data_IF_534924219471
#
_entry.id   IF_534924219471
#
_cell.length_a   1.000
_cell.length_b   1.000
_cell.length_c   1.000
_cell.angle_alpha   90.00
_cell.angle_beta   90.00
_cell.angle_gamma   90.00
#
_symmetry.space_group_name_H-M   'P 1'
#
loop_
_entity.id
_entity.type
_entity.pdbx_description
1 polymer ?
#
# COMPACT_ATOMS: atom_id res chain seq x y z
N UNK A 1 10.69 -89.15 40.67
CA UNK A 1 10.28 -88.78 41.50
C UNK A 1 9.88 -86.95 41.45
N UNK A 2 8.46 -86.19 40.72
CA UNK A 2 8.95 -84.66 41.16
C UNK A 2 8.55 -84.02 42.63
N UNK A 3 9.16 -83.34 42.84
CA UNK A 3 8.85 -82.42 43.65
C UNK A 3 8.52 -81.66 43.38
N UNK A 4 7.30 -80.78 43.25
CA UNK A 4 6.95 -79.93 43.31
C UNK A 4 7.16 -78.48 44.13
N UNK A 5 8.89 -77.69 43.88
CA UNK A 5 9.01 -76.59 44.66
C UNK A 5 8.59 -75.47 44.19
N UNK A 6 7.81 -75.00 45.36
CA UNK A 6 6.62 -74.05 44.69
C UNK A 6 7.64 -72.83 44.43
N UNK A 7 7.13 -72.26 42.60
CA UNK A 7 6.90 -71.20 42.17
C UNK A 7 6.68 -70.13 42.21
N UNK A 8 6.07 -69.93 43.66
CA UNK A 8 5.27 -68.96 44.56
C UNK A 8 6.02 -68.77 46.11
N UNK A 9 6.20 -67.36 46.26
CA UNK A 9 6.68 -67.25 47.91
C UNK A 9 5.32 -66.13 47.75
N UNK A 10 4.47 -66.35 49.31
CA UNK A 10 3.84 -64.92 49.15
C UNK A 10 2.97 -64.83 51.00
N UNK A 11 3.80 -64.19 51.46
CA UNK A 11 3.58 -63.86 52.72
C UNK A 11 3.56 -62.70 53.16
N UNK A 12 2.00 -61.88 53.50
CA UNK A 12 1.55 -60.47 53.30
C UNK A 12 0.85 -60.37 54.91
N UNK A 13 1.09 -59.22 55.60
CA UNK A 13 0.15 -59.16 56.64
C UNK A 13 0.46 -59.50 57.47
N UNK A 14 1.40 -59.73 58.01
CA UNK A 14 2.32 -61.72 59.27
C UNK A 14 2.78 -60.22 59.76
N UNK A 15 3.32 -59.28 59.79
CA UNK A 15 4.10 -58.26 60.58
C UNK A 15 5.64 -58.94 60.91
N UNK A 16 5.90 -59.88 59.62
CA UNK A 16 7.45 -60.14 59.58
C UNK A 16 8.47 -58.69 59.85
N UNK A 17 9.15 -59.25 60.50
CA UNK A 17 9.89 -58.77 60.83
C UNK A 17 11.47 -59.22 60.29
N UNK A 18 12.65 -57.84 59.90
CA UNK A 18 14.24 -57.75 59.73
C UNK A 18 14.56 -57.36 58.57
N UNK A 19 15.20 -58.32 57.54
CA UNK A 19 15.76 -57.81 56.36
C UNK A 19 15.07 -58.90 55.46
N UNK A 20 15.05 -58.89 54.03
CA UNK A 20 15.06 -59.53 53.09
C UNK A 20 16.74 -59.84 52.83
N UNK A 21 16.49 -61.85 52.87
CA UNK A 21 17.83 -62.16 52.71
C UNK A 21 18.64 -62.61 51.36
N UNK A 22 19.84 -62.47 50.82
CA UNK A 22 20.39 -62.36 49.48
C UNK A 22 19.90 -63.56 49.14
N UNK A 23 19.76 -64.81 49.81
CA UNK A 23 19.32 -66.26 49.11
C UNK A 23 18.06 -66.18 48.63
N UNK A 24 17.20 -65.65 49.21
CA UNK A 24 16.18 -65.66 48.12
C UNK A 24 16.34 -65.62 46.45
N UNK A 25 17.14 -64.51 46.10
CA UNK A 25 17.94 -64.31 44.38
C UNK A 25 18.43 -65.86 44.29
N UNK A 26 18.77 -66.87 45.21
CA UNK A 26 19.00 -67.91 44.32
C UNK A 26 18.08 -69.02 44.07
N UNK A 27 16.99 -68.58 44.20
CA UNK A 27 15.48 -68.86 43.63
C UNK A 27 15.29 -68.49 41.91
N UNK A 28 15.67 -69.56 41.12
CA UNK A 28 15.79 -69.23 39.84
C UNK A 28 14.58 -69.76 39.04
N UNK A 29 13.83 -70.37 40.10
CA UNK A 29 12.47 -70.79 39.57
C UNK A 29 10.89 -69.88 39.81
N UNK A 30 11.25 -69.15 41.02
CA UNK A 30 10.77 -68.21 41.25
C UNK A 30 9.77 -67.45 39.82
N UNK A 31 8.44 -67.92 40.05
CA UNK A 31 7.47 -67.15 39.26
C UNK A 31 6.68 -65.75 40.06
N UNK A 32 6.28 -65.75 41.58
CA UNK A 32 5.93 -64.68 42.19
C UNK A 32 6.61 -64.59 43.82
N UNK A 33 6.92 -63.33 44.00
CA UNK A 33 7.56 -63.25 45.21
C UNK A 33 6.77 -61.95 45.74
N UNK A 34 5.82 -62.55 46.92
CA UNK A 34 4.66 -61.57 47.33
C UNK A 34 5.08 -61.21 48.88
N UNK A 35 5.73 -59.78 49.60
CA UNK A 35 5.63 -59.88 51.26
C UNK A 35 5.40 -58.35 51.74
N UNK A 36 4.27 -58.02 50.61
CA UNK A 36 3.55 -56.96 51.10
C UNK A 36 3.04 -56.65 52.67
N UNK A 37 2.95 -55.51 53.27
CA UNK A 37 2.45 -55.20 54.46
C UNK A 37 2.94 -55.88 55.38
N UNK A 38 4.24 -56.06 55.55
CA UNK A 38 4.94 -56.55 56.83
C UNK A 38 5.87 -54.84 57.07
N UNK A 39 6.72 -55.57 58.76
CA UNK A 39 7.92 -54.84 58.95
C UNK A 39 8.87 -54.92 58.59
N UNK A 40 9.53 -55.00 57.44
CA UNK A 40 10.28 -55.79 57.25
C UNK A 40 11.76 -54.59 56.78
N UNK A 41 12.38 -54.68 56.51
CA UNK A 41 13.62 -53.01 56.87
C UNK A 41 14.62 -53.27 55.55
N UNK A 42 15.48 -52.30 55.40
CA UNK A 42 16.94 -52.48 54.50
C UNK A 42 16.48 -52.41 53.20
N UNK A 43 17.83 -52.91 52.37
CA UNK A 43 17.63 -52.52 50.86
C UNK A 43 17.36 -53.61 50.24
N UNK A 44 16.40 -54.03 49.11
CA UNK A 44 16.31 -55.12 48.31
C UNK A 44 18.03 -55.42 47.88
N UNK A 45 18.09 -56.81 48.34
CA UNK A 45 19.47 -57.23 47.65
C UNK A 45 20.02 -57.66 46.03
N UNK A 46 21.15 -57.14 45.79
CA UNK A 46 21.00 -56.99 44.00
C UNK A 46 21.31 -58.54 43.49
N UNK A 47 21.13 -59.59 44.51
CA UNK A 47 20.73 -60.62 43.64
C UNK A 47 19.57 -61.07 43.70
N UNK A 48 18.77 -60.42 43.94
CA UNK A 48 17.38 -60.56 42.75
C UNK A 48 16.76 -60.22 41.64
N UNK A 49 18.11 -59.57 41.02
CA UNK A 49 18.09 -59.35 39.49
C UNK A 49 18.40 -60.90 38.73
N UNK A 50 18.49 -62.01 39.94
CA UNK A 50 18.91 -63.26 38.86
C UNK A 50 17.65 -63.88 38.56
N UNK A 51 16.57 -63.38 39.67
CA UNK A 51 15.43 -63.86 39.22
C UNK A 51 14.25 -64.09 38.33
N UNK A 52 14.94 -63.64 37.10
CA UNK A 52 14.33 -63.45 35.69
C UNK A 52 13.18 -64.35 34.92
N UNK A 53 12.70 -65.31 36.02
CA UNK A 53 11.50 -65.70 35.68
C UNK A 53 9.98 -65.29 36.33
N UNK A 54 10.49 -64.09 37.50
CA UNK A 54 9.54 -63.66 37.94
C UNK A 54 8.39 -63.34 37.24
N UNK A 55 6.79 -63.51 37.42
CA UNK A 55 6.26 -62.56 37.01
C UNK A 55 5.15 -61.45 37.74
N UNK A 56 5.22 -61.91 39.08
CA UNK A 56 4.64 -61.14 40.04
C UNK A 56 5.57 -60.54 40.96
N UNK A 57 5.51 -59.18 41.49
CA UNK A 57 6.30 -58.86 42.45
C UNK A 57 5.81 -58.14 42.96
N UNK A 58 6.08 -58.05 44.68
CA UNK A 58 5.05 -57.52 45.69
C UNK A 58 5.84 -57.35 46.68
N UNK A 59 6.49 -55.80 47.05
CA UNK A 59 7.30 -55.58 48.68
C UNK A 59 6.59 -54.51 49.13
N UNK A 60 5.93 -54.00 48.43
CA UNK A 60 4.60 -52.42 48.84
C UNK A 60 4.02 -52.46 50.74
N UNK A 61 4.42 -51.68 51.20
CA UNK A 61 4.02 -51.47 52.56
C UNK A 61 4.91 -52.45 53.05
N UNK A 62 6.04 -52.27 53.45
CA UNK A 62 7.43 -52.57 54.15
C UNK A 62 7.81 -51.26 54.39
N UNK A 63 9.28 -51.52 55.41
CA UNK A 63 9.68 -50.11 55.46
C UNK A 63 11.53 -50.63 54.85
N UNK A 64 10.92 -50.80 53.29
CA UNK A 64 12.41 -50.97 52.27
C UNK A 64 12.72 -49.65 52.09
N UNK A 65 14.18 -49.55 51.72
CA UNK A 65 14.90 -48.28 51.02
C UNK A 65 15.45 -48.22 50.04
N UNK A 66 15.42 -47.83 48.91
CA UNK A 66 16.41 -48.07 47.89
C UNK A 66 16.00 -48.11 46.35
N UNK A 67 16.17 -48.14 45.39
CA UNK A 67 15.56 -48.00 43.75
C UNK A 67 15.02 -49.15 43.14
N UNK A 68 14.65 -49.67 43.01
CA UNK A 68 14.52 -50.82 42.15
C UNK A 68 15.10 -51.05 40.21
N UNK A 69 15.35 -49.82 40.10
CA UNK A 69 15.92 -49.81 38.93
C UNK A 69 16.90 -50.76 38.40
N UNK A 70 17.42 -51.75 39.15
CA UNK A 70 18.83 -52.58 38.89
C UNK A 70 17.92 -53.57 38.60
N UNK A 71 16.94 -53.92 39.09
CA UNK A 71 16.46 -55.43 38.88
C UNK A 71 15.51 -55.54 38.07
N UNK A 72 14.28 -54.00 37.22
CA UNK A 72 13.13 -54.07 36.39
C UNK A 72 13.64 -54.24 35.14
N UNK A 73 14.88 -54.09 34.64
CA UNK A 73 15.58 -54.55 32.99
C UNK A 73 16.37 -56.25 33.22
N UNK A 74 15.98 -56.89 34.42
CA UNK A 74 16.40 -58.09 34.07
C UNK A 74 15.02 -58.87 34.58
N UNK A 75 14.04 -58.52 34.81
CA UNK A 75 13.12 -59.50 35.16
C UNK A 75 11.95 -59.32 33.97
N UNK A 76 12.23 -59.64 32.76
CA UNK A 76 11.48 -59.53 31.61
C UNK A 76 9.93 -59.99 31.37
N UNK A 77 9.69 -60.81 32.03
CA UNK A 77 8.42 -61.83 32.37
C UNK A 77 7.71 -60.83 33.51
N UNK A 78 8.23 -59.92 34.08
CA UNK A 78 6.81 -59.37 35.32
C UNK A 78 5.95 -58.66 34.57
N UNK A 79 4.44 -59.21 34.63
CA UNK A 79 3.69 -58.35 34.73
C UNK A 79 2.31 -57.44 36.08
N UNK A 80 2.86 -57.98 36.93
CA UNK A 80 2.77 -57.40 38.13
C UNK A 80 3.63 -56.74 38.84
N UNK A 81 3.49 -55.53 39.19
CA UNK A 81 4.71 -54.92 40.01
C UNK A 81 3.94 -53.98 41.18
N UNK A 82 4.54 -54.44 42.35
CA UNK A 82 3.70 -53.25 43.47
C UNK A 82 4.65 -53.27 44.24
N UNK A 83 6.05 -52.11 43.82
CA UNK A 83 6.71 -51.51 44.43
C UNK A 83 7.18 -50.22 45.38
N UNK A 84 5.94 -50.02 46.82
CA UNK A 84 6.57 -49.27 47.03
C UNK A 84 7.57 -48.72 47.90
N UNK A 85 9.04 -48.93 47.24
CA UNK A 85 10.59 -48.67 48.16
C UNK A 85 10.55 -47.12 48.55
N UNK A 86 10.80 -46.91 49.66
CA UNK A 86 10.68 -45.64 50.61
C UNK A 86 11.89 -44.79 49.73
N UNK A 87 11.47 -43.67 49.19
CA UNK A 87 12.56 -42.73 48.65
C UNK A 87 12.02 -41.64 49.81
N UNK A 88 13.06 -41.14 50.57
CA UNK A 88 13.36 -40.49 51.61
C UNK A 88 11.89 -39.95 52.70
N UNK A 89 11.70 -40.52 53.13
CA UNK A 89 9.94 -40.22 54.27
C UNK A 89 10.26 -38.71 54.80
N UNK A 90 9.46 -37.74 54.32
CA UNK A 90 9.28 -36.54 55.70
C UNK A 90 8.92 -36.83 56.78
N UNK A 91 8.22 -38.08 56.94
CA UNK A 91 7.38 -38.65 58.36
C UNK A 91 7.21 -39.92 58.23
N UNK A 92 7.50 -40.66 59.43
CA UNK A 92 7.24 -41.80 59.86
C UNK A 92 6.27 -42.31 60.27
N UNK A 93 5.20 -42.99 60.41
CA UNK A 93 3.86 -43.37 61.48
C UNK A 93 3.22 -42.23 61.93
N UNK A 94 2.54 -41.54 60.94
CA UNK A 94 2.07 -40.15 61.01
C UNK A 94 0.09 -40.16 61.26
N UNK A 95 -0.36 -40.09 62.89
CA UNK A 95 -1.51 -40.37 62.96
C UNK A 95 -2.18 -39.05 62.74
N UNK A 96 -3.10 -38.44 61.95
CA UNK A 96 -3.27 -37.52 61.84
C UNK A 96 -4.60 -37.00 62.79
N UNK A 97 -5.24 -38.07 63.38
CA UNK A 97 -5.99 -37.78 64.79
C UNK A 97 -5.59 -37.17 65.71
N UNK A 98 -4.41 -37.51 66.12
CA UNK A 98 -3.93 -37.18 67.12
C UNK A 98 -3.15 -35.22 67.34
N UNK A 99 -2.34 -35.59 65.22
CA UNK A 99 -1.72 -33.99 65.23
C UNK A 99 -2.95 -33.16 65.06
N UNK A 100 -3.95 -33.15 64.35
CA UNK A 100 -5.12 -32.28 63.74
C UNK A 100 -5.63 -31.73 65.18
N UNK A 101 -6.05 -32.52 66.12
CA UNK A 101 -6.61 -32.03 67.38
C UNK A 101 -8.16 -32.40 67.78
N UNK A 102 -8.86 -32.20 66.59
CA UNK A 102 -9.87 -32.65 66.20
C UNK A 102 -10.37 -32.66 65.31
N UNK A 103 -12.23 -32.90 64.97
CA UNK A 103 -12.57 -33.21 63.41
C UNK A 103 -12.26 -31.46 63.19
N UNK A 104 -12.37 -31.64 61.50
CA UNK A 104 -12.67 -30.00 61.00
C UNK A 104 -11.27 -29.19 60.99
N UNK A 105 -10.36 -29.48 61.76
CA UNK A 105 -9.03 -28.53 61.70
C UNK A 105 -7.97 -29.13 60.87
N UNK A 106 -7.24 -27.98 60.19
CA UNK A 106 -6.67 -27.76 59.01
C UNK A 106 -5.30 -27.63 59.63
N UNK A 107 -4.56 -29.25 59.41
CA UNK A 107 -3.37 -29.78 59.09
C UNK A 107 -2.13 -29.00 58.41
N UNK A 108 -1.80 -27.56 58.36
CA UNK A 108 -0.82 -27.43 57.67
C UNK A 108 0.86 -27.65 57.90
N UNK A 109 1.47 -28.18 57.11
CA UNK A 109 2.62 -28.61 57.36
C UNK A 109 3.29 -28.14 56.43
N UNK A 110 4.86 -27.75 56.79
CA UNK A 110 5.86 -27.03 55.22
C UNK A 110 6.79 -28.20 54.96
N UNK A 111 6.94 -28.23 53.80
CA UNK A 111 8.22 -29.30 53.41
C UNK A 111 9.39 -28.48 52.70
N UNK A 112 10.50 -28.26 52.70
CA UNK A 112 11.50 -27.80 51.67
C UNK A 112 12.05 -28.97 51.13
N UNK A 113 11.60 -29.05 49.84
CA UNK A 113 12.22 -29.68 48.71
C UNK A 113 13.91 -29.71 48.52
N UNK A 114 14.39 -30.67 48.74
CA UNK A 114 15.83 -30.64 48.50
C UNK A 114 16.29 -31.01 47.19
N UNK A 115 15.82 -31.92 46.13
CA UNK A 115 15.95 -32.56 44.74
C UNK A 115 15.31 -31.85 44.33
N UNK A 116 15.02 -30.61 43.48
CA UNK A 116 14.23 -30.65 42.28
C UNK A 116 15.28 -30.67 41.05
N UNK A 117 15.12 -31.50 40.54
CA UNK A 117 15.67 -31.51 39.23
C UNK A 117 14.94 -31.62 38.02
N UNK A 118 16.04 -30.71 36.51
CA UNK A 118 15.40 -30.27 36.04
C UNK A 118 13.59 -29.40 35.73
N UNK A 119 13.73 -28.49 36.26
CA UNK A 119 12.56 -27.83 36.64
C UNK A 119 11.23 -28.54 37.38
N UNK A 120 11.30 -29.84 37.67
CA UNK A 120 10.59 -31.02 37.55
C UNK A 120 10.17 -30.98 38.75
N UNK A 121 9.19 -30.77 40.10
CA UNK A 121 8.59 -31.30 41.15
C UNK A 121 8.04 -32.25 41.36
N UNK A 122 8.17 -33.74 41.64
CA UNK A 122 7.20 -34.80 42.05
C UNK A 122 6.65 -34.89 43.14
N UNK A 123 5.71 -34.95 43.71
CA UNK A 123 4.97 -34.70 44.84
C UNK A 123 4.09 -36.35 44.54
N UNK A 124 4.99 -37.50 45.55
CA UNK A 124 4.21 -38.51 45.39
C UNK A 124 3.65 -39.04 46.65
N UNK A 125 2.22 -39.17 47.01
CA UNK A 125 1.09 -39.42 47.58
C UNK A 125 0.93 -41.11 47.89
N UNK A 126 1.47 -41.85 48.72
CA UNK A 126 1.34 -42.86 49.36
C UNK A 126 0.82 -43.30 50.68
N UNK A 127 -0.21 -44.32 50.05
CA UNK A 127 -0.40 -44.91 51.48
C UNK A 127 -0.12 -45.92 52.32
N UNK A 128 0.48 -45.93 53.32
CA UNK A 128 1.26 -46.86 54.02
C UNK A 128 0.21 -48.15 54.66
N UNK A 129 -1.21 -48.24 54.31
CA UNK A 129 -1.52 -49.38 54.62
C UNK A 129 -2.00 -49.34 56.19
N UNK A 130 -1.99 -48.41 56.38
CA UNK A 130 -2.47 -48.38 57.87
C UNK A 130 -3.75 -47.68 58.09
N UNK A 131 -5.21 -47.84 58.56
CA UNK A 131 -6.23 -46.99 58.73
C UNK A 131 -7.56 -48.18 58.89
N UNK A 132 -8.53 -47.49 58.98
CA UNK A 132 -10.03 -48.05 59.45
C UNK A 132 -10.42 -49.40 58.34
N UNK A 133 -10.58 -50.17 58.23
CA UNK A 133 -10.65 -51.44 57.81
C UNK A 133 -12.61 -51.73 57.35
N UNK A 134 -13.32 -50.73 57.53
CA UNK A 134 -14.61 -51.04 57.98
C UNK A 134 -15.36 -50.26 56.40
N UNK A 135 -14.59 -49.73 55.52
CA UNK A 135 -14.85 -48.86 54.37
C UNK A 135 -14.56 -49.38 53.21
N UNK A 136 -15.31 -49.74 52.13
CA UNK A 136 -14.44 -50.06 51.18
C UNK A 136 -13.03 -49.56 50.54
N UNK A 137 -11.58 -50.21 50.28
CA UNK A 137 -10.45 -49.73 50.26
C UNK A 137 -10.27 -48.28 49.16
N UNK A 138 -11.36 -48.41 48.81
CA UNK A 138 -10.85 -46.92 47.05
C UNK A 138 -11.01 -45.75 47.52
N UNK A 139 -11.23 -45.81 49.25
CA UNK A 139 -11.37 -43.86 49.39
C UNK A 139 -10.58 -43.62 50.57
N UNK A 140 -9.34 -44.19 51.33
CA UNK A 140 -8.92 -44.32 52.26
C UNK A 140 -7.60 -44.03 52.15
N UNK A 141 -7.17 -42.48 50.91
CA UNK A 141 -5.88 -41.95 50.55
C UNK A 141 -5.84 -40.67 51.60
N UNK A 142 -4.28 -40.63 51.64
CA UNK A 142 -4.85 -39.16 52.12
C UNK A 142 -5.26 -37.44 51.95
N UNK A 143 -5.85 -37.51 53.24
CA UNK A 143 -7.44 -36.62 52.17
C UNK A 143 -5.98 -35.01 52.47
N UNK A 144 -5.50 -34.48 51.31
CA UNK A 144 -4.81 -33.34 51.18
C UNK A 144 -5.94 -32.22 50.41
N UNK A 145 -6.24 -31.29 51.40
CA UNK A 145 -7.09 -29.98 50.72
C UNK A 145 -6.61 -29.09 49.66
N UNK A 146 -5.00 -29.18 49.68
CA UNK A 146 -4.37 -28.34 48.93
C UNK A 146 -3.06 -28.32 49.13
N UNK A 147 -2.19 -28.35 47.93
CA UNK A 147 -0.62 -27.62 48.07
C UNK A 147 -0.42 -26.71 47.44
N UNK A 148 0.60 -25.62 48.25
CA UNK A 148 0.58 -24.37 47.84
C UNK A 148 2.61 -24.52 47.71
N UNK A 149 3.32 -24.31 46.18
CA UNK A 149 4.48 -24.35 46.02
C UNK A 149 4.87 -23.17 45.86
N UNK A 150 6.20 -22.53 46.44
CA UNK A 150 6.77 -21.16 46.54
C UNK A 150 8.21 -21.68 45.79
N UNK A 151 8.70 -21.06 45.05
CA UNK A 151 10.19 -21.44 44.74
C UNK A 151 10.94 -19.94 45.34
N UNK A 152 11.84 -20.11 45.86
CA UNK A 152 13.19 -19.78 46.37
C UNK A 152 13.88 -18.43 45.75
N UNK A 153 13.75 -18.52 44.57
CA UNK A 153 14.76 -18.02 43.41
C UNK A 153 13.90 -16.54 43.04
N UNK A 154 14.36 -15.40 42.35
CA UNK A 154 13.68 -14.34 42.13
C UNK A 154 14.15 -14.40 40.54
N UNK A 155 12.82 -14.55 39.86
CA UNK A 155 12.78 -14.47 38.73
C UNK A 155 12.79 -13.29 38.06
N UNK A 156 13.72 -13.13 37.16
CA UNK A 156 14.82 -11.39 36.68
C UNK A 156 13.60 -11.50 36.00
N UNK A 157 12.60 -10.40 35.82
CA UNK A 157 12.47 -9.96 34.60
C UNK A 157 13.27 -8.60 33.35
N UNK A 158 12.57 -8.28 32.20
CA UNK A 158 13.54 -7.21 32.02
C UNK A 158 13.39 -6.20 32.56
N UNK A 159 14.19 -4.77 32.15
CA UNK A 159 14.39 -3.97 33.08
C UNK A 159 13.23 -2.91 32.45
N UNK A 160 12.61 -1.96 33.29
CA UNK A 160 11.37 -1.17 32.76
C UNK A 160 12.13 -0.52 31.68
N UNK A 161 13.55 0.02 31.83
CA UNK A 161 14.44 0.79 30.62
C UNK A 161 14.22 -0.25 29.68
N UNK A 162 14.77 -1.36 29.52
CA UNK A 162 14.97 -1.99 28.54
C UNK A 162 13.46 -2.34 27.30
N UNK A 163 12.49 -1.94 28.49
CA UNK A 163 11.15 -2.64 27.53
C UNK A 163 10.78 -1.09 26.98
N UNK A 164 11.10 0.25 27.43
CA UNK A 164 10.90 1.53 27.09
C UNK A 164 12.21 1.61 25.87
N UNK A 165 13.20 1.00 25.39
CA UNK A 165 14.23 1.22 24.42
C UNK A 165 13.42 0.06 23.13
N UNK A 166 12.89 -1.13 23.71
CA UNK A 166 12.51 -1.38 22.71
C UNK A 166 11.12 -1.28 22.18
N UNK A 167 10.28 -0.51 22.84
CA UNK A 167 8.96 -0.04 22.09
C UNK A 167 9.20 1.42 21.81
N UNK A 168 10.42 1.77 21.60
CA UNK A 168 10.67 3.37 21.10
C UNK A 168 11.00 2.60 19.71
N UNK A 169 11.99 1.77 19.76
CA UNK A 169 13.19 1.32 18.80
C UNK A 169 12.02 0.83 17.24
N UNK A 170 10.91 -0.18 17.99
CA UNK A 170 9.71 -0.81 17.30
C UNK A 170 8.89 0.25 16.49
N UNK A 171 8.44 1.58 17.21
CA UNK A 171 8.05 2.71 16.57
C UNK A 171 8.82 3.66 15.13
N UNK A 172 10.10 3.72 15.69
CA UNK A 172 11.01 4.71 14.95
C UNK A 172 11.56 4.16 14.00
N UNK A 173 12.26 2.76 13.93
CA UNK A 173 12.62 2.08 12.97
C UNK A 173 11.55 1.78 11.34
N UNK A 174 10.36 1.74 11.92
CA UNK A 174 9.68 1.46 10.69
C UNK A 174 9.39 2.48 10.02
N UNK A 175 9.23 3.63 11.13
CA UNK A 175 9.34 5.27 10.11
C UNK A 175 10.14 5.80 9.55
N UNK A 176 11.22 5.34 10.35
CA UNK A 176 12.95 5.84 9.21
C UNK A 176 12.84 5.18 8.01
N UNK A 177 11.86 3.86 8.48
CA UNK A 177 12.83 2.80 6.96
C UNK A 177 11.31 3.41 5.94
N UNK A 178 10.12 3.88 6.51
CA UNK A 178 9.04 4.83 5.59
C UNK A 178 9.75 5.70 4.97
N UNK A 179 10.27 7.08 5.98
CA UNK A 179 10.69 8.24 5.52
C UNK A 179 11.94 7.92 4.40
N UNK A 180 12.66 6.64 4.53
CA UNK A 180 13.79 6.38 3.46
C UNK A 180 13.42 5.73 2.35
N UNK A 181 12.28 5.10 2.55
CA UNK A 181 11.91 4.33 1.00
C UNK A 181 11.10 5.45 -0.07
N UNK A 182 10.25 6.26 1.13
CA UNK A 182 9.59 7.35 0.54
C UNK A 182 11.01 8.52 -0.14
N UNK A 183 12.04 8.47 0.80
CA UNK A 183 13.49 9.46 0.01
C UNK A 183 13.78 8.87 -1.46
N UNK A 184 13.60 7.68 -1.06
CA UNK A 184 14.67 6.80 -2.48
C UNK A 184 13.54 6.11 -3.09
N UNK A 185 12.21 7.07 -3.22
CA UNK A 185 10.90 6.99 -4.53
C UNK A 185 10.45 5.41 -4.70
N UNK A 186 10.61 4.88 -3.21
CA UNK A 186 10.25 3.38 -3.49
C UNK A 186 8.66 3.28 -3.42
N UNK A 187 8.60 4.19 -2.58
CA UNK A 187 6.67 4.28 -3.08
C UNK A 187 5.99 5.47 -3.41
N UNK A 188 7.06 6.11 -4.48
CA UNK A 188 6.49 6.95 -5.18
C UNK A 188 6.00 6.17 -6.56
N UNK A 189 4.85 6.67 -6.65
CA UNK A 189 4.10 5.91 -8.38
C UNK A 189 5.03 5.63 -9.21
N UNK A 190 5.47 4.14 -9.54
CA UNK A 190 6.15 3.88 -10.65
C UNK A 190 5.80 4.73 -12.26
N UNK A 191 4.66 4.87 -11.85
CA UNK A 191 3.48 5.42 -12.90
C UNK A 191 3.68 6.76 -14.17
N UNK A 192 4.76 7.70 -12.88
CA UNK A 192 5.43 8.81 -13.62
C UNK A 192 6.78 8.91 -14.12
N UNK A 193 7.33 7.57 -14.38
CA UNK A 193 8.61 7.20 -15.08
C UNK A 193 8.49 7.32 -16.86
N UNK A 194 7.66 7.16 -17.37
CA UNK A 194 7.42 7.51 -18.93
C UNK A 194 8.02 8.98 -19.08
N UNK A 195 8.92 8.84 -20.24
CA UNK A 195 9.47 9.89 -20.97
C UNK A 195 9.07 10.38 -22.05
N UNK A 196 8.67 11.70 -21.94
CA UNK A 196 8.10 12.74 -22.52
C UNK A 196 9.07 13.39 -23.41
N UNK A 197 9.27 13.68 -24.76
CA UNK A 197 10.21 14.28 -25.69
C UNK A 197 9.56 15.83 -26.18
N UNK A 198 10.52 17.36 -25.20
CA UNK A 198 10.02 17.90 -25.55
C UNK A 198 11.08 18.95 -25.86
N UNK A 199 10.89 19.36 -27.55
CA UNK A 199 11.96 19.90 -28.51
C UNK A 199 13.61 19.27 -28.25
N UNK A 200 13.52 17.89 -28.24
CA UNK A 200 15.02 17.49 -28.61
C UNK A 200 14.96 17.06 -27.10
N UNK A 201 14.60 17.14 -26.35
CA UNK A 201 15.25 16.91 -24.81
C UNK A 201 13.89 15.83 -23.89
N UNK A 202 14.50 14.78 -23.57
CA UNK A 202 13.71 13.93 -22.81
C UNK A 202 13.32 13.91 -21.11
N UNK A 203 11.98 14.27 -20.57
CA UNK A 203 11.80 14.45 -19.26
C UNK A 203 11.03 13.46 -18.85
N UNK A 204 11.20 13.03 -17.42
CA UNK A 204 10.19 12.28 -17.17
C UNK A 204 8.83 13.09 -16.90
N UNK A 205 7.41 12.30 -16.93
CA UNK A 205 6.26 12.86 -16.33
C UNK A 205 6.31 13.42 -15.19
N UNK A 206 6.73 12.86 -14.19
CA UNK A 206 7.00 13.32 -12.36
C UNK A 206 7.83 14.98 -12.88
N UNK A 207 8.61 14.75 -13.94
CA UNK A 207 9.53 16.43 -13.49
C UNK A 207 8.76 16.99 -14.18
N UNK A 208 7.71 17.52 -15.52
CA UNK A 208 6.58 17.63 -15.81
C UNK A 208 5.44 17.81 -14.56
N UNK A 209 4.86 17.35 -13.98
CA UNK A 209 4.26 17.67 -12.74
C UNK A 209 4.84 18.25 -11.72
N UNK A 210 6.19 17.76 -11.55
CA UNK A 210 6.95 18.84 -9.95
C UNK A 210 7.19 20.19 -10.71
N UNK A 211 7.34 20.85 -12.20
CA UNK A 211 8.07 22.00 -12.86
C UNK A 211 6.43 22.53 -12.39
N UNK A 212 5.24 22.02 -12.83
CA UNK A 212 3.95 22.50 -12.63
C UNK A 212 3.23 23.11 -11.01
N UNK A 213 4.70 22.71 -9.23
CA UNK A 213 4.16 22.36 -8.06
C UNK A 213 2.90 21.97 -8.42
N UNK A 214 2.96 20.64 -8.94
CA UNK A 214 2.33 19.48 -8.46
C UNK A 214 0.79 20.30 -8.95
N UNK A 215 0.79 20.99 -9.89
CA UNK A 215 -0.79 21.34 -10.85
C UNK A 215 -1.27 22.56 -9.77
N UNK A 216 -0.37 23.51 -8.79
CA UNK A 216 -0.65 24.10 -8.02
C UNK A 216 -1.50 25.85 -9.11
N UNK A 217 -2.59 26.29 -7.97
CA UNK A 217 -3.63 27.54 -8.61
C UNK A 217 -2.38 28.94 -9.11
N UNK A 218 -1.35 28.33 -8.23
CA UNK A 218 -0.11 29.79 -8.41
C UNK A 218 -0.27 30.04 -9.59
N UNK A 219 0.35 28.48 -10.79
CA UNK A 219 1.25 28.26 -11.59
C UNK A 219 -0.10 28.29 -12.76
N UNK A 220 -1.79 28.42 -12.53
CA UNK A 220 -2.58 28.77 -13.49
C UNK A 220 -2.85 29.55 -14.54
N UNK A 221 -2.24 29.42 -15.83
CA UNK A 221 -2.78 30.83 -16.58
C UNK A 221 -3.94 30.84 -17.52
N UNK A 222 -4.68 29.37 -17.44
CA UNK A 222 -6.11 29.44 -17.91
C UNK A 222 -6.72 28.43 -17.71
N UNK A 223 -8.33 28.86 -17.79
CA UNK A 223 -9.01 27.93 -17.90
C UNK A 223 -10.15 27.80 -18.52
N UNK A 224 -10.46 26.61 -19.37
CA UNK A 224 -11.24 26.08 -20.53
C UNK A 224 -12.32 25.00 -20.15
N UNK A 225 -13.44 25.16 -21.14
CA UNK A 225 -14.20 23.55 -21.54
C UNK A 225 -13.29 22.31 -20.86
N UNK A 226 -11.98 22.31 -21.68
CA UNK A 226 -11.31 20.99 -21.49
C UNK A 226 -10.64 20.53 -20.42
N UNK A 227 -10.33 21.74 -19.29
CA UNK A 227 -9.54 21.58 -18.38
C UNK A 227 -8.65 22.81 -18.01
N UNK A 228 -7.55 22.82 -17.32
CA UNK A 228 -6.35 23.85 -16.56
C UNK A 228 -5.24 24.15 -17.02
N UNK A 229 -5.26 24.78 -17.58
CA UNK A 229 -3.64 25.34 -17.81
C UNK A 229 -2.75 25.75 -17.46
N UNK A 230 -1.46 25.20 -17.18
CA UNK A 230 -0.44 25.57 -15.72
C UNK A 230 0.85 25.77 -16.74
N UNK A 231 1.55 26.89 -16.19
CA UNK A 231 2.87 26.94 -16.39
C UNK A 231 3.60 26.10 -15.82
N UNK A 232 4.49 24.90 -16.74
CA UNK A 232 5.60 24.44 -15.96
C UNK A 232 6.83 25.13 -16.86
N UNK A 233 7.79 25.06 -15.07
CA UNK A 233 9.08 25.58 -15.67
C UNK A 233 10.16 24.38 -15.64
N UNK A 234 10.41 23.62 -16.45
CA UNK A 234 11.60 22.40 -16.74
C UNK A 234 13.16 23.46 -16.99
N UNK A 235 13.98 22.96 -16.57
CA UNK A 235 15.58 23.25 -16.25
C UNK A 235 16.12 24.43 -17.42
N UNK A 236 15.45 23.41 -19.08
CA UNK A 236 15.56 24.53 -20.11
C UNK A 236 14.83 24.81 -21.00
N UNK A 237 13.87 24.93 -20.69
CA UNK A 237 12.14 25.40 -20.86
C UNK A 237 11.33 25.72 -20.18
N UNK A 238 10.50 26.43 -20.68
CA UNK A 238 9.21 26.68 -20.08
C UNK A 238 8.22 26.03 -21.10
N UNK A 239 7.27 25.37 -20.40
CA UNK A 239 6.15 24.55 -21.38
C UNK A 239 4.78 25.08 -20.30
N UNK A 240 3.41 24.66 -21.36
CA UNK A 240 2.59 25.03 -21.10
C UNK A 240 1.66 24.00 -21.27
N UNK A 241 1.24 23.46 -19.61
CA UNK A 241 0.87 21.83 -19.72
C UNK A 241 -1.59 21.94 -19.21
N UNK A 242 -1.80 21.84 -20.32
CA UNK A 242 -3.06 21.47 -19.78
C UNK A 242 -3.53 20.28 -19.69
N UNK A 243 -3.79 20.42 -18.52
CA UNK A 243 -4.47 19.21 -17.57
C UNK A 243 -5.84 19.24 -18.27
N UNK A 244 -6.27 18.07 -18.82
CA UNK A 244 -7.91 17.78 -19.20
C UNK A 244 -8.55 17.70 -17.74
N UNK A 245 -9.56 17.80 -17.91
CA UNK A 245 -10.59 17.60 -16.72
C UNK A 245 -10.83 16.07 -16.93
N UNK A 246 -12.06 15.87 -16.03
CA UNK A 246 -12.61 14.37 -15.69
C UNK A 246 -13.49 14.07 -16.35
N UNK A 247 -13.19 14.26 -18.07
CA UNK A 247 -14.16 13.96 -19.06
C UNK A 247 -14.33 12.44 -18.82
N UNK A 248 -15.43 12.21 -19.83
CA UNK A 248 -16.08 11.04 -20.02
C UNK A 248 -14.74 10.25 -20.65
N UNK A 249 -14.01 8.89 -20.43
CA UNK A 249 -13.23 8.79 -21.03
C UNK A 249 -13.10 8.53 -22.31
N UNK A 250 -14.08 8.03 -23.22
CA UNK A 250 -14.35 8.01 -24.34
C UNK A 250 -13.87 9.03 -25.28
N UNK A 251 -14.46 10.48 -25.06
CA UNK A 251 -13.82 11.84 -25.01
C UNK A 251 -12.46 12.23 -25.08
N UNK A 252 -11.58 11.38 -24.01
CA UNK A 252 -10.17 11.64 -23.61
C UNK A 252 -9.95 10.50 -24.58
N UNK A 253 -10.24 9.65 -24.94
CA UNK A 253 -9.79 8.68 -25.95
C UNK A 253 -9.53 9.18 -27.71
N UNK A 254 -11.27 9.41 -27.51
CA UNK A 254 -10.81 9.92 -29.17
C UNK A 254 -10.12 11.40 -29.15
N UNK A 255 -9.67 12.54 -28.10
CA UNK A 255 -8.83 13.10 -28.50
C UNK A 255 -7.45 12.61 -28.02
N UNK A 256 -6.92 11.24 -27.43
CA UNK A 256 -5.49 11.06 -27.38
C UNK A 256 -5.27 10.59 -29.04
N UNK A 257 -6.60 9.93 -29.80
CA UNK A 257 -5.80 9.42 -30.99
C UNK A 257 -5.61 10.67 -32.25
N UNK A 258 -6.66 11.96 -31.95
CA UNK A 258 -6.33 12.80 -32.91
C UNK A 258 -5.44 13.64 -32.64
N UNK A 259 -4.91 14.05 -30.92
CA UNK A 259 -3.74 14.59 -30.54
C UNK A 259 -2.18 14.53 -31.10
N UNK A 260 -2.36 12.83 -31.30
CA UNK A 260 -0.97 12.39 -31.59
C UNK A 260 -0.87 12.58 -32.94
N UNK A 261 -1.36 13.20 -33.77
CA UNK A 261 -1.11 13.78 -35.17
C UNK A 261 -0.60 15.10 -35.32
N UNK A 262 -1.07 15.88 -34.20
CA UNK A 262 -0.66 17.05 -33.99
C UNK A 262 0.18 17.46 -33.73
N UNK A 263 1.82 16.52 -33.39
CA UNK A 263 2.85 16.21 -33.09
C UNK A 263 4.07 16.57 -34.29
N UNK A 264 3.04 16.01 -36.03
CA UNK A 264 3.28 16.72 -37.29
C UNK A 264 3.00 18.32 -37.54
N UNK A 265 2.38 18.75 -37.08
CA UNK A 265 1.54 20.03 -37.46
C UNK A 265 3.00 21.29 -36.76
N UNK A 266 3.43 21.96 -37.63
CA UNK A 266 4.70 22.94 -37.10
C UNK A 266 4.38 23.81 -38.35
N UNK A 267 4.37 25.37 -38.08
CA UNK A 267 3.90 26.45 -38.68
C UNK A 267 4.23 27.70 -37.52
N UNK A 268 4.19 28.55 -38.15
CA UNK A 268 4.92 29.83 -37.23
C UNK A 268 3.77 30.49 -36.45
N UNK A 269 2.54 30.34 -36.78
CA UNK A 269 1.38 30.97 -36.66
C UNK A 269 0.17 29.89 -35.75
N UNK A 270 1.07 28.73 -35.50
CA UNK A 270 0.20 27.89 -34.81
C UNK A 270 0.81 27.30 -33.50
N UNK A 271 -0.07 27.40 -32.75
CA UNK A 271 0.60 26.99 -31.47
C UNK A 271 1.15 25.61 -31.54
N UNK A 272 2.24 25.57 -31.06
CA UNK A 272 3.19 24.37 -31.11
C UNK A 272 2.86 23.29 -30.10
N UNK A 273 2.68 21.69 -30.78
CA UNK A 273 1.84 20.94 -29.38
C UNK A 273 3.24 19.95 -29.46
N UNK A 274 3.75 19.63 -28.68
CA UNK A 274 4.72 19.23 -27.85
C UNK A 274 4.82 17.69 -27.67
N UNK A 275 3.89 17.25 -26.77
CA UNK A 275 3.95 16.36 -26.14
C UNK A 275 2.39 15.66 -25.42
N UNK A 276 1.96 14.43 -25.70
CA UNK A 276 0.89 14.09 -24.78
C UNK A 276 1.40 13.38 -23.87
N UNK A 277 0.97 13.16 -22.73
CA UNK A 277 0.80 11.98 -21.46
C UNK A 277 -0.51 11.59 -20.93
N UNK A 278 -0.88 10.16 -20.64
CA UNK A 278 -1.73 9.49 -20.79
C UNK A 278 -2.00 8.20 -20.20
N UNK A 279 -2.24 8.72 -18.99
CA UNK A 279 -1.85 7.16 -18.06
C UNK A 279 -3.62 6.83 -16.92
N UNK A 280 -4.37 6.12 -16.85
CA UNK A 280 -5.06 6.01 -15.49
C UNK A 280 -5.75 7.18 -16.05
N UNK A 281 -6.35 8.45 -15.07
CA UNK A 281 -7.06 9.32 -15.05
C UNK A 281 -6.36 10.38 -15.16
N UNK A 282 -4.91 10.57 -15.14
CA UNK A 282 -4.42 11.96 -15.62
C UNK A 282 -3.78 12.01 -17.05
N UNK A 283 -4.66 12.86 -17.69
CA UNK A 283 -4.45 13.35 -18.89
C UNK A 283 -3.70 14.36 -19.29
N UNK A 284 -2.77 14.78 -19.50
CA UNK A 284 -1.61 16.23 -19.78
C UNK A 284 -1.70 16.47 -21.67
N UNK A 285 -1.67 17.39 -22.07
CA UNK A 285 -1.53 17.96 -23.37
C UNK A 285 -0.31 19.14 -23.22
N UNK A 286 0.74 19.05 -23.81
CA UNK A 286 1.94 19.68 -23.79
C UNK A 286 2.14 20.61 -24.55
N UNK A 287 2.17 22.20 -24.80
CA UNK A 287 2.33 22.55 -25.40
C UNK A 287 3.65 23.90 -25.51
N UNK A 288 3.97 24.46 -26.59
CA UNK A 288 5.10 25.72 -26.32
C UNK A 288 4.05 26.63 -25.01
N UNK A 289 4.96 27.34 -24.03
CA UNK A 289 4.53 28.42 -23.55
C UNK A 289 4.65 29.73 -24.18
N UNK A 290 3.54 30.66 -23.70
CA UNK A 290 3.49 31.82 -24.20
C UNK A 290 3.23 33.02 -24.05
N UNK A 291 4.11 33.31 -23.73
CA UNK A 291 4.42 35.00 -22.62
C UNK A 291 3.31 35.79 -22.44
N UNK A 292 2.59 36.07 -23.37
CA UNK A 292 1.53 37.13 -23.17
C UNK A 292 -0.26 36.71 -23.38
N UNK A 293 -0.27 35.37 -23.47
CA UNK A 293 -1.90 35.20 -22.71
C UNK A 293 -2.42 34.66 -24.53
N UNK A 294 -3.64 34.94 -23.97
CA UNK A 294 -4.45 35.37 -25.68
C UNK A 294 -4.55 36.30 -25.91
N UNK A 295 -5.01 36.73 -27.12
CA UNK A 295 -5.09 38.13 -27.97
C UNK A 295 -6.78 38.68 -27.25
N UNK A 296 -7.77 37.73 -26.33
CA UNK A 296 -8.90 38.33 -25.81
C UNK A 296 -8.22 38.72 -23.92
N UNK A 297 -7.19 37.98 -23.62
CA UNK A 297 -7.03 39.10 -22.52
C UNK A 297 -5.83 40.32 -22.78
N UNK A 298 -5.20 40.21 -23.93
CA UNK A 298 -4.55 41.49 -24.44
C UNK A 298 -5.73 42.49 -24.72
N UNK A 299 -6.86 42.40 -25.80
CA UNK A 299 -7.68 43.09 -26.42
C UNK A 299 -8.88 43.76 -24.56
N UNK A 300 -9.48 42.77 -23.96
CA UNK A 300 -10.52 42.94 -23.43
C UNK A 300 -10.74 43.31 -21.67
N UNK A 301 -9.54 42.41 -21.33
CA UNK A 301 -8.97 42.10 -20.09
C UNK A 301 -8.81 43.62 -19.12
N UNK A 302 -9.47 44.39 -18.32
CA UNK A 302 -8.69 45.82 -17.54
C UNK A 302 -7.75 45.33 -17.10
N UNK A 303 -6.53 44.60 -16.42
CA UNK A 303 -5.79 43.79 -16.06
C UNK A 303 -4.31 43.70 -16.68
N UNK A 304 -5.16 43.58 -18.21
CA UNK A 304 -4.06 44.23 -19.43
C UNK A 304 -3.30 44.65 -19.57
N UNK A 305 -1.70 44.97 -19.19
CA UNK A 305 -1.22 46.23 -19.79
C UNK A 305 -0.33 46.12 -21.35
N UNK A 306 -1.07 45.54 -22.05
CA UNK A 306 -0.54 45.23 -23.67
C UNK A 306 -1.13 46.27 -23.99
N UNK A 307 -0.74 47.11 -24.53
CA UNK A 307 -0.88 48.21 -26.22
C UNK A 307 -0.73 47.57 -27.15
N UNK A 308 -1.48 46.90 -28.11
CA UNK A 308 -1.43 46.64 -29.23
C UNK A 308 -1.88 47.89 -30.47
N UNK A 309 -0.86 48.68 -31.15
CA UNK A 309 -1.00 49.38 -32.07
C UNK A 309 -1.56 48.81 -33.18
N UNK A 310 -1.67 49.43 -33.96
CA UNK A 310 -2.54 49.28 -35.57
C UNK A 310 -1.46 48.38 -36.31
N UNK A 311 -0.20 48.28 -36.58
CA UNK A 311 0.51 47.42 -36.86
C UNK A 311 0.81 45.86 -36.21
N UNK A 312 0.43 46.23 -34.89
CA UNK A 312 0.79 44.68 -34.06
C UNK A 312 -0.58 44.21 -34.07
N UNK A 313 -1.99 44.82 -34.32
CA UNK A 313 -3.17 44.11 -34.41
C UNK A 313 -3.35 43.73 -36.29
N UNK A 314 -2.72 44.58 -37.00
CA UNK A 314 -2.80 43.97 -38.39
C UNK A 314 -1.90 42.83 -38.37
N UNK A 315 -0.86 42.51 -38.24
CA UNK A 315 0.46 41.39 -37.89
C UNK A 315 -0.73 40.37 -37.36
N UNK A 316 -1.18 40.62 -36.22
CA UNK A 316 -2.10 39.78 -35.45
C UNK A 316 -3.00 38.98 -36.28
N UNK A 317 -3.79 39.61 -37.00
CA UNK A 317 -4.65 39.31 -38.02
C UNK A 317 -3.94 38.65 -39.38
N UNK A 318 -2.77 38.92 -39.57
CA UNK A 318 -2.34 38.29 -41.04
C UNK A 318 -1.40 36.68 -40.40
N UNK A 319 -1.48 36.92 -39.44
CA UNK A 319 -0.61 36.08 -38.72
C UNK A 319 -1.83 34.77 -38.74
N UNK A 320 -2.84 35.07 -37.67
CA UNK A 320 -3.99 33.86 -37.80
C UNK A 320 -4.53 33.66 -39.41
N UNK A 321 -4.43 34.42 -40.21
CA UNK A 321 -5.06 34.13 -41.53
C UNK A 321 -3.76 32.64 -42.10
N UNK A 322 -2.77 33.47 -42.25
CA UNK A 322 -1.37 32.36 -42.23
C UNK A 322 -1.69 31.45 -41.69
N UNK A 323 -2.11 31.05 -39.99
CA UNK A 323 -2.19 29.95 -39.52
C UNK A 323 -3.51 29.00 -40.01
N UNK A 324 -4.51 29.70 -40.39
CA UNK A 324 -5.53 29.21 -40.94
C UNK A 324 -5.42 28.48 -42.32
N UNK A 325 -5.10 29.29 -43.23
CA UNK A 325 -4.54 29.15 -44.27
C UNK A 325 -3.60 27.73 -44.40
N UNK A 326 -2.81 27.21 -43.49
CA UNK A 326 -1.67 26.43 -43.18
C UNK A 326 -2.83 24.95 -42.87
N UNK A 327 -3.31 25.31 -42.03
CA UNK A 327 -4.40 24.34 -41.63
C UNK A 327 -5.37 23.83 -42.94
N UNK A 328 -5.55 24.68 -43.46
CA UNK A 328 -7.30 24.41 -44.44
C UNK A 328 -6.27 23.72 -45.93
N UNK A 329 -5.63 24.21 -46.08
CA UNK A 329 -5.22 23.98 -47.62
C UNK A 329 -3.24 23.74 -47.70
N UNK A 330 -2.45 24.36 -46.98
CA UNK A 330 -0.91 23.05 -46.74
C UNK A 330 -0.86 21.96 -46.19
N UNK A 331 -1.54 22.29 -45.03
CA UNK A 331 -1.86 20.87 -44.04
C UNK A 331 -1.99 19.74 -44.77
N UNK A 332 -1.19 18.22 -44.55
CA UNK A 332 -1.54 17.25 -45.29
C UNK A 332 -3.24 16.43 -44.36
N UNK A 333 -3.15 17.27 -43.04
CA UNK A 333 -4.28 16.57 -42.32
C UNK A 333 -5.65 17.21 -42.56
N UNK A 334 -5.25 18.46 -43.27
CA UNK A 334 -6.68 19.70 -43.77
C UNK A 334 -7.63 19.45 -42.44
N UNK A 335 -7.31 20.52 -41.31
CA UNK A 335 -7.76 20.77 -40.16
C UNK A 335 -8.91 21.70 -40.25
N UNK A 336 -9.82 21.81 -40.09
CA UNK A 336 -11.09 22.38 -39.72
C UNK A 336 -11.13 23.13 -38.45
N UNK A 337 -10.94 24.16 -37.70
CA UNK A 337 -10.12 24.74 -36.65
C UNK A 337 -11.89 24.54 -35.76
N UNK A 338 -13.14 25.07 -36.00
CA UNK A 338 -14.61 25.44 -35.83
C UNK A 338 -14.55 26.28 -34.40
N UNK A 339 -13.67 26.53 -33.85
CA UNK A 339 -13.64 27.64 -32.69
C UNK A 339 -12.68 28.64 -32.55
N UNK A 340 -12.61 29.20 -33.79
CA UNK A 340 -11.79 30.67 -34.02
C UNK A 340 -12.68 31.96 -33.04
N UNK A 341 -11.32 32.40 -31.86
CA UNK A 341 -12.25 33.77 -31.29
C UNK A 341 -10.81 34.11 -30.61
N UNK A 342 -11.00 35.45 -30.14
CA UNK A 342 -9.44 35.79 -29.34
C UNK A 342 -9.21 34.99 -28.03
N UNK A 343 -10.02 34.21 -27.33
CA UNK A 343 -9.16 33.44 -26.11
C UNK A 343 -8.39 32.68 -26.97
N UNK A 344 -8.49 32.34 -28.00
CA UNK A 344 -8.12 30.69 -28.48
C UNK A 344 -6.63 31.36 -29.51
N UNK A 345 -6.50 32.51 -29.67
CA UNK A 345 -5.28 33.03 -30.54
C UNK A 345 -4.17 33.61 -29.05
N UNK A 346 -3.38 32.87 -28.80
CA UNK A 346 -1.95 33.18 -28.24
C UNK A 346 -1.04 34.14 -28.71
N UNK A 347 -0.41 34.98 -27.61
CA UNK A 347 0.82 35.97 -28.38
C UNK A 347 1.58 35.39 -27.34
N UNK A 348 3.16 35.17 -28.63
CA UNK A 348 4.33 34.89 -28.15
C UNK A 348 5.16 36.15 -27.42
N UNK A 349 6.52 36.36 -27.05
CA UNK A 349 7.45 37.23 -26.79
C UNK A 349 7.51 38.26 -27.33
N UNK A 350 6.41 38.38 -28.75
CA UNK A 350 7.11 39.45 -30.01
C UNK A 350 5.96 40.06 -30.34
N UNK A 351 4.68 39.36 -29.42
CA UNK A 351 3.26 39.38 -29.98
C UNK A 351 2.87 38.83 -31.29
N UNK A 352 3.66 37.72 -31.42
CA UNK A 352 3.16 37.57 -32.48
C UNK A 352 1.41 36.34 -32.50
N UNK A 353 0.78 36.55 -33.16
CA UNK A 353 0.02 35.22 -33.22
C UNK A 353 -0.09 33.79 -33.45
N UNK A 354 -0.56 33.43 -32.69
CA UNK A 354 -0.32 31.47 -32.76
C UNK A 354 -1.96 31.21 -32.51
N UNK A 355 -2.27 30.23 -33.08
CA UNK A 355 -3.81 29.91 -32.98
C UNK A 355 -3.66 28.22 -32.56
N UNK A 356 -4.54 28.28 -31.06
CA UNK A 356 -4.52 27.60 -30.31
C UNK A 356 -5.56 26.59 -30.26
N UNK A 357 -6.22 25.10 -29.48
CA UNK A 357 -6.71 24.34 -29.40
C UNK A 357 -8.09 23.87 -30.73
N UNK A 358 -6.79 23.84 -31.51
CA UNK A 358 -7.30 23.35 -33.10
C UNK A 358 -7.25 21.36 -33.26
N UNK A 359 -6.52 21.24 -32.20
CA UNK A 359 -6.27 20.03 -31.73
C UNK A 359 -7.71 19.08 -31.11
N UNK A 360 -8.62 20.53 -30.74
CA UNK A 360 -9.91 19.80 -29.89
C UNK A 360 -11.15 20.45 -31.19
N UNK A 361 -10.67 21.01 -31.97
CA UNK A 361 -11.93 21.30 -33.40
C UNK A 361 -13.16 20.41 -33.06
N UNK A 362 -12.90 19.37 -33.58
CA UNK A 362 -14.24 18.01 -33.73
C UNK A 362 -15.10 18.35 -32.60
N UNK A 363 -14.61 18.47 -31.32
CA UNK A 363 -15.39 18.62 -30.23
C UNK A 363 -16.41 19.99 -29.62
N UNK A 364 -16.17 21.04 -30.39
CA UNK A 364 -17.05 22.05 -30.89
C UNK A 364 -18.02 22.23 -31.48
N UNK A 365 -19.07 22.17 -31.38
CA UNK A 365 -20.47 22.87 -32.04
C UNK A 365 -20.25 24.20 -32.55
N UNK A 366 -20.41 24.72 -33.63
CA UNK A 366 -20.40 26.36 -33.90
C UNK A 366 -21.08 27.07 -33.09
N UNK A 367 -20.67 28.09 -33.06
CA UNK A 367 -21.43 29.71 -32.50
C UNK A 367 -21.85 29.98 -33.50
N UNK A 368 -22.82 30.83 -33.55
CA UNK A 368 -23.32 31.97 -34.50
C UNK A 368 -23.23 33.65 -34.32
N UNK A 369 -21.85 33.83 -35.30
CA UNK A 369 -21.99 35.16 -35.26
C UNK A 369 -22.72 36.03 -36.12
N UNK A 370 -24.19 36.78 -35.53
CA UNK A 370 -25.29 37.99 -35.99
C UNK A 370 -24.80 39.14 -36.16
N UNK A 371 -23.78 39.98 -35.13
CA UNK A 371 -23.93 41.43 -35.39
C UNK A 371 -23.39 41.88 -36.18
N UNK A 372 -21.97 41.48 -36.73
CA UNK A 372 -21.13 42.46 -37.68
C UNK A 372 -21.89 42.62 -39.36
N UNK A 373 -22.88 41.64 -39.26
CA UNK A 373 -23.88 41.72 -40.79
C UNK A 373 -24.57 42.96 -40.48
N UNK A 374 -25.27 43.09 -39.50
CA UNK A 374 -26.23 44.38 -39.16
C UNK A 374 -25.39 45.71 -39.19
N UNK A 375 -24.45 45.58 -39.06
CA UNK A 375 -23.51 47.36 -39.55
C UNK A 375 -22.68 47.40 -40.91
N UNK A 376 -22.88 46.43 -41.15
CA UNK A 376 -22.31 46.62 -43.24
C UNK A 376 -23.85 46.92 -43.64
N UNK A 377 -24.76 46.36 -43.69
CA UNK A 377 -26.01 46.88 -44.15
C UNK A 377 -26.05 48.42 -44.26
N UNK A 378 -25.71 49.41 -43.14
CA UNK A 378 -25.97 50.38 -42.69
C UNK A 378 -24.55 51.39 -43.05
N UNK A 379 -23.72 51.06 -44.13
CA UNK A 379 -22.49 51.47 -44.25
C UNK A 379 -21.88 52.13 -43.16
N UNK A 380 -21.42 51.92 -42.34
CA UNK A 380 -21.03 52.18 -41.08
C UNK A 380 -19.96 51.40 -40.14
N UNK A 381 -18.79 50.79 -41.22
CA UNK A 381 -18.02 49.88 -40.84
C UNK A 381 -17.05 50.34 -40.69
N UNK A 382 -16.24 51.75 -40.94
CA UNK A 382 -15.33 52.64 -39.69
C UNK A 382 -15.81 52.46 -38.29
N UNK A 383 -16.88 52.02 -38.03
CA UNK A 383 -17.55 52.60 -36.72
C UNK A 383 -16.87 51.25 -35.96
N UNK A 384 -16.19 50.17 -36.38
CA UNK A 384 -16.18 48.79 -35.99
C UNK A 384 -14.83 48.81 -35.82
N UNK A 385 -13.52 50.07 -35.94
CA UNK A 385 -12.70 49.91 -35.75
C UNK A 385 -12.68 50.54 -34.34
N UNK A 386 -11.82 49.99 -33.27
CA UNK A 386 -11.42 49.96 -32.02
C UNK A 386 -10.99 51.61 -31.81
N UNK A 387 -12.12 52.16 -31.39
CA UNK A 387 -12.06 53.91 -31.06
C UNK A 387 -10.92 53.95 -30.14
N UNK A 388 -9.75 53.23 -29.54
CA UNK A 388 -8.69 53.22 -28.71
C UNK A 388 -7.18 53.55 -29.71
N UNK A 389 -7.65 53.14 -31.04
CA UNK A 389 -6.70 52.94 -31.91
C UNK A 389 -6.15 54.62 -32.45
N UNK A 390 -5.43 55.47 -31.48
CA UNK A 390 -5.04 56.95 -32.03
C UNK A 390 -4.83 57.43 -33.60
N UNK A 391 -4.11 55.94 -34.08
CA UNK A 391 -3.46 56.21 -35.79
C UNK A 391 -3.59 54.72 -35.72
N UNK A 392 -3.96 55.04 -37.23
CA UNK A 392 -4.31 53.93 -38.02
C UNK A 392 -4.21 53.88 -39.83
N UNK A 393 -3.57 52.74 -40.40
CA UNK A 393 -3.87 52.93 -42.04
C UNK A 393 -5.38 52.84 -42.72
N UNK A 394 -5.74 53.69 -42.67
CA UNK A 394 -7.64 53.85 -43.33
C UNK A 394 -7.76 52.77 -43.98
N UNK A 395 -6.98 52.73 -44.98
CA UNK A 395 -6.74 51.57 -46.58
C UNK A 395 -6.89 50.35 -46.09
N UNK A 396 -6.11 50.06 -45.08
CA UNK A 396 -5.66 48.81 -44.55
C UNK A 396 -6.91 48.16 -43.43
N UNK A 397 -7.18 49.15 -42.60
CA UNK A 397 -8.19 49.28 -41.86
C UNK A 397 -9.50 48.84 -42.72
N UNK A 398 -10.15 49.53 -43.72
CA UNK A 398 -10.78 49.04 -44.35
C UNK A 398 -10.94 47.66 -45.56
N UNK A 399 -9.94 47.51 -46.13
CA UNK A 399 -9.46 46.25 -46.52
C UNK A 399 -9.67 44.77 -45.62
N UNK A 400 -8.83 45.23 -44.15
CA UNK A 400 -9.06 44.45 -43.12
C UNK A 400 -11.08 44.00 -42.92
N UNK A 401 -12.12 44.83 -42.98
CA UNK A 401 -13.19 45.27 -42.57
C UNK A 401 -13.87 44.32 -44.04
N UNK A 402 -13.45 45.06 -44.48
CA UNK A 402 -14.25 44.13 -46.33
C UNK A 402 -14.01 42.57 -46.04
N UNK A 403 -12.83 42.34 -46.27
CA UNK A 403 -12.64 41.01 -46.17
C UNK A 403 -13.24 39.68 -44.83
N UNK A 404 -13.23 40.59 -43.45
CA UNK A 404 -14.16 39.77 -42.48
C UNK A 404 -15.42 39.70 -43.06
N UNK A 405 -16.34 40.86 -43.66
CA UNK A 405 -17.38 40.60 -43.91
C UNK A 405 -17.82 39.59 -44.72
N UNK A 406 -16.63 39.29 -46.12
CA UNK A 406 -16.79 37.97 -46.96
C UNK A 406 -16.87 37.13 -46.03
N UNK A 407 -15.83 37.01 -45.22
CA UNK A 407 -15.66 35.51 -44.08
C UNK A 407 -16.89 34.92 -43.89
N UNK A 408 -17.76 36.30 -43.06
CA UNK A 408 -19.28 35.53 -42.13
C UNK A 408 -20.19 35.64 -43.26
N UNK A 409 -19.94 35.75 -44.48
CA UNK A 409 -21.25 35.55 -44.90
C UNK A 409 -22.33 34.32 -45.21
N UNK A 410 -23.41 34.51 -45.23
CA UNK A 410 -24.34 33.72 -44.65
C UNK A 410 -24.26 32.10 -45.47
N UNK A 411 -23.57 32.45 -47.11
CA UNK A 411 -23.39 31.49 -48.37
C UNK A 411 -21.81 31.09 -48.25
N UNK A 412 -21.87 30.00 -47.65
CA UNK A 412 -20.59 29.30 -47.82
C UNK A 412 -19.51 28.86 -48.87
N UNK A 413 -20.43 29.45 -50.34
CA UNK A 413 -19.78 29.61 -51.71
C UNK A 413 -19.14 31.11 -51.98
N UNK A 414 -19.72 31.84 -51.55
CA UNK A 414 -19.20 33.08 -51.47
C UNK A 414 -18.05 34.01 -50.49
N UNK A 415 -17.73 32.76 -49.14
CA UNK A 415 -16.40 32.73 -48.42
C UNK A 415 -15.45 33.38 -49.42
N UNK A 416 -14.52 33.89 -49.13
CA UNK A 416 -12.64 33.64 -49.55
C UNK A 416 -12.73 32.45 -49.05
N UNK A 417 -11.04 31.75 -49.50
CA UNK A 417 -10.46 30.90 -49.48
C UNK A 417 -9.86 31.47 -48.23
N UNK A 418 -8.76 31.19 -47.22
CA UNK A 418 -7.67 31.63 -46.52
C UNK A 418 -6.15 31.80 -47.19
N UNK A 419 -6.10 30.95 -48.41
CA UNK A 419 -5.46 31.94 -49.12
C UNK A 419 -5.81 33.11 -49.77
N UNK A 420 -6.68 33.70 -50.52
CA UNK A 420 -7.33 34.62 -51.06
C UNK A 420 -7.27 35.61 -49.85
N UNK A 421 -7.93 35.70 -48.80
CA UNK A 421 -7.89 36.04 -47.17
C UNK A 421 -6.11 36.54 -47.14
N UNK A 422 -5.37 35.94 -46.77
CA UNK A 422 -3.51 36.39 -46.75
C UNK A 422 -3.74 36.85 -48.00
N UNK A 423 -3.81 36.82 -49.31
CA UNK A 423 -3.64 37.56 -50.74
C UNK A 423 -4.28 39.08 -50.34
N UNK A 424 -5.05 39.19 -49.70
CA UNK A 424 -5.44 40.46 -49.69
C UNK A 424 -5.06 41.20 -48.64
N UNK A 425 -4.41 40.73 -47.14
CA UNK A 425 -3.75 41.16 -46.11
C UNK A 425 -2.73 41.37 -46.61
N UNK A 426 -1.90 40.87 -47.87
CA UNK A 426 -0.68 41.22 -48.14
C UNK A 426 -0.32 41.87 -48.81
N UNK A 427 -1.71 42.71 -49.57
CA UNK A 427 -1.85 43.94 -50.09
C UNK A 427 -2.35 43.70 -51.98
N UNK A 428 -2.78 42.73 -52.05
CA UNK A 428 -3.32 41.98 -53.09
C UNK A 428 -4.74 43.01 -53.40
N UNK A 429 -4.71 43.07 -54.69
CA UNK A 429 -6.85 43.96 -54.65
C UNK A 429 -8.07 43.06 -54.48
N UNK A 430 -9.09 43.22 -53.76
CA UNK A 430 -10.18 42.73 -53.44
C UNK A 430 -11.11 42.88 -54.62
N UNK A 431 -10.88 43.31 -56.15
CA UNK A 431 -11.83 43.52 -57.11
C UNK A 431 -11.37 42.01 -57.92
N UNK A 432 -10.45 41.17 -57.96
CA UNK A 432 -10.48 40.22 -58.41
C UNK A 432 -11.33 38.78 -57.61
N UNK A 433 -11.51 38.96 -56.50
CA UNK A 433 -12.44 37.95 -56.02
C UNK A 433 -13.93 37.67 -56.31
N UNK A 434 -14.07 39.38 -56.66
CA UNK A 434 -15.66 39.58 -57.48
C UNK A 434 -16.16 39.17 -58.67
N UNK A 435 -14.78 38.64 -59.48
CA UNK A 435 -15.36 38.02 -60.63
C UNK A 435 -15.55 36.91 -60.55
N UNK A 436 -15.21 36.16 -59.69
CA UNK A 436 -15.20 34.25 -59.87
C UNK A 436 -16.71 34.30 -59.20
N UNK A 437 -17.59 35.40 -58.44
CA UNK A 437 -18.64 34.81 -57.76
C UNK A 437 -19.78 35.67 -59.04
N UNK A 438 -19.78 36.31 -60.53
CA UNK A 438 -20.38 36.85 -61.03
C UNK A 438 -20.36 35.67 -62.28
N UNK A 439 -19.70 34.83 -62.43
CA UNK A 439 -19.04 34.46 -64.01
C UNK A 439 -19.90 32.57 -64.01
N UNK A 440 -20.50 32.21 -62.57
CA UNK A 440 -21.73 31.20 -62.80
C UNK A 440 -23.00 31.55 -62.59
N UNK A 441 -23.92 31.80 -63.73
CA UNK A 441 -25.16 31.96 -64.08
C UNK A 441 -24.95 31.32 -65.53
#
# INVERSE_FOLDING_TARGET
>A
MSTIFNSDFSQSNSKLQGYIHEDVGKLSYLTKLWVTSNNLTGKLPLEYAQLTNLESFGVGGNYLSGSIDPFIAKWVNLTYLNSSLQRNLGRKDFNIKEKAGGPHTPLVENFTAINVHDNLLEIGLFWAGKGSLFNPPNFNGPIISAISVKPEFRVGGLSSANIAVITVAAIFIPLLLLIFMWRMGWLGHKEFQETLELRGKTYTAKQVIDATRNFSHKLEIGKGRFGIVYKAELPDQTVAVKRLSSQSKQVIDQIGREVYTLKTVKHQNLLEFLDVYTKKDLHMLIYEYMEHRSLAYALFDSNSNLELNWDTRFNICLGIARGLKYLHEDSRLKIIHRNIKPSNILLDGELNAKVSDFGLAKLYEGENLNVACVLHSKGKLVNLIDEKLQTYDRKQALDVLNIAILCIDRSPTLRPTMSEVVSVLEGNKIEELSKVATSST
#
